data_IF_053898602734
#
_entry.id   IF_053898602734
#
_cell.length_a   1.000
_cell.length_b   1.000
_cell.length_c   1.000
_cell.angle_alpha   90.00
_cell.angle_beta   90.00
_cell.angle_gamma   90.00
#
_symmetry.space_group_name_H-M   'P 1'
#
loop_
_entity.id
_entity.type
_entity.pdbx_description
1 polymer ?
#
# COMPACT_ATOMS: atom_id res chain seq x y z
N UNK A 1 11.72 -10.71 2.20
CA UNK A 1 11.30 -10.26 1.09
C UNK A 1 11.48 -8.60 1.99
N UNK A 2 11.63 -7.53 0.94
CA UNK A 2 11.37 -6.33 1.03
C UNK A 2 10.25 -6.07 -0.02
N UNK A 3 8.72 -6.07 0.43
CA UNK A 3 7.87 -5.30 -0.39
C UNK A 3 7.20 -4.13 0.07
N UNK A 4 7.23 -3.37 -0.63
CA UNK A 4 6.49 -1.75 -0.94
C UNK A 4 5.07 -2.43 -1.65
N UNK A 5 3.88 -1.70 -0.99
CA UNK A 5 2.80 -1.01 -1.45
C UNK A 5 2.08 -0.16 -0.81
N UNK A 6 1.48 0.54 -2.01
CA UNK A 6 0.94 1.65 -1.95
C UNK A 6 -0.73 1.61 -1.31
N UNK A 7 -1.17 2.45 -0.81
CA UNK A 7 -2.69 2.50 -0.38
C UNK A 7 -2.97 2.73 1.42
N UNK A 8 -3.98 3.31 1.54
CA UNK A 8 -3.49 3.68 2.83
C UNK A 8 -3.21 2.38 3.63
N UNK A 9 -2.11 3.17 4.76
CA UNK A 9 -1.99 2.18 5.69
C UNK A 9 -2.12 3.09 6.70
N UNK A 10 -1.96 4.33 6.61
CA UNK A 10 -2.05 5.15 8.24
C UNK A 10 -3.41 5.26 8.54
N UNK A 11 -3.94 5.21 10.31
CA UNK A 11 -4.55 5.29 10.99
C UNK A 11 -4.43 6.01 12.22
N UNK A 12 -5.13 7.14 12.61
CA UNK A 12 -4.44 7.62 13.60
C UNK A 12 -5.41 6.93 14.56
N UNK A 13 -4.78 6.78 16.14
CA UNK A 13 -5.55 6.02 17.13
C UNK A 13 -7.12 6.18 17.60
N UNK A 14 -8.29 7.24 16.71
CA UNK A 14 -9.35 7.09 16.65
C UNK A 14 -10.00 6.10 15.50
N UNK A 15 -8.87 5.70 14.82
CA UNK A 15 -9.48 4.75 13.40
C UNK A 15 -9.58 6.15 12.46
N UNK A 16 -9.37 6.89 12.21
CA UNK A 16 -9.55 7.90 11.31
C UNK A 16 -8.68 7.82 10.38
N UNK A 17 -8.70 7.32 9.18
CA UNK A 17 -7.46 7.47 7.89
C UNK A 17 -6.70 8.57 8.00
N UNK A 18 -5.35 8.53 7.23
CA UNK A 18 -4.29 9.27 7.43
C UNK A 18 -4.86 9.50 5.91
N UNK A 19 -5.32 9.34 4.91
CA UNK A 19 -5.30 9.44 3.87
C UNK A 19 -6.53 9.82 3.60
N UNK A 20 -7.11 10.04 2.22
CA UNK A 20 -8.58 9.51 1.39
C UNK A 20 -7.66 9.59 -0.21
N UNK A 21 -6.63 9.34 -0.19
CA UNK A 21 -6.15 9.23 -1.91
C UNK A 21 -6.53 7.92 -2.28
N UNK A 22 -6.13 6.95 -1.64
CA UNK A 22 -6.52 5.38 -2.05
C UNK A 22 -7.92 5.35 -1.74
N UNK A 23 -8.43 4.25 -2.44
CA UNK A 23 -9.92 3.52 -2.08
C UNK A 23 -9.79 1.78 -1.58
N UNK A 24 -8.98 1.95 -0.85
CA UNK A 24 -8.56 0.09 -0.46
C UNK A 24 -7.36 0.57 0.79
N UNK A 25 -7.01 -0.05 1.81
CA UNK A 25 -6.23 -0.49 2.60
C UNK A 25 -5.63 -1.86 1.98
N UNK A 26 -3.74 -1.63 2.74
CA UNK A 26 -3.25 -3.00 1.99
C UNK A 26 -2.75 -3.06 3.53
N UNK A 27 -2.67 -4.94 3.61
CA UNK A 27 -2.58 -5.71 4.36
C UNK A 27 -1.37 -6.98 4.29
N UNK A 28 -0.06 -7.09 4.84
CA UNK A 28 0.96 -7.57 4.91
C UNK A 28 0.48 -8.84 5.15
N UNK A 29 0.60 -9.67 4.87
CA UNK A 29 -0.17 -11.44 5.25
C UNK A 29 1.47 -11.82 5.11
N UNK A 30 1.57 -13.41 5.60
CA UNK A 30 2.76 -14.59 6.26
C UNK A 30 2.68 -14.96 4.65
N UNK A 31 1.92 -15.33 3.55
CA UNK A 31 2.01 -15.49 2.82
C UNK A 31 1.81 -14.78 1.47
N UNK A 32 1.83 -13.51 1.50
CA UNK A 32 1.87 -12.65 0.92
C UNK A 32 1.30 -11.32 1.11
N UNK A 33 0.47 -10.23 0.55
CA UNK A 33 -0.30 -8.98 0.20
C UNK A 33 -1.97 -9.00 0.08
N UNK A 34 -2.67 -8.15 0.76
CA UNK A 34 -4.12 -8.23 0.05
C UNK A 34 -4.65 -6.44 0.38
N UNK A 35 -5.54 -6.35 -0.95
CA UNK A 35 -6.05 -5.04 -0.71
C UNK A 35 -7.16 -5.51 -0.80
N UNK A 36 -7.88 -4.31 0.64
CA UNK A 36 -9.11 -4.34 1.02
C UNK A 36 -9.85 -3.07 0.26
N UNK A 37 -10.76 -3.08 -0.43
CA UNK A 37 -11.76 -1.88 -1.10
C UNK A 37 -12.85 -1.62 -0.36
N UNK A 38 -12.62 -0.53 0.26
CA UNK A 38 -13.93 0.29 1.02
C UNK A 38 -15.18 -0.47 0.54
N UNK A 39 -15.75 -0.23 1.50
CA UNK A 39 -17.24 -0.51 0.87
C UNK A 39 -18.10 0.97 0.77
N UNK A 40 -17.29 1.91 1.18
CA UNK A 40 -18.00 3.40 0.55
C UNK A 40 -17.23 3.48 -1.01
N UNK A 41 -16.48 2.64 -1.59
CA UNK A 41 -15.91 2.82 -2.84
C UNK A 41 -16.76 3.05 -4.32
N UNK A 42 -17.09 4.20 -4.47
CA UNK A 42 -17.61 4.61 -5.90
C UNK A 42 -16.41 3.99 -7.18
N UNK A 43 -15.73 4.40 -7.02
CA UNK A 43 -14.62 3.94 -8.52
C UNK A 43 -14.71 2.73 -8.76
N UNK A 44 -14.44 2.46 -9.82
CA UNK A 44 -14.94 1.14 -10.76
C UNK A 44 -13.58 0.97 -11.54
N UNK A 45 -13.03 1.57 -11.19
CA UNK A 45 -11.09 1.34 -11.66
C UNK A 45 -10.10 1.67 -10.57
N UNK A 46 -9.10 0.42 -10.64
CA UNK A 46 -8.55 0.26 -8.98
C UNK A 46 -7.08 0.40 -10.11
N UNK A 47 -5.82 1.24 -9.14
CA UNK A 47 -4.72 1.40 -9.67
C UNK A 47 -3.91 0.77 -8.20
N UNK A 48 -3.11 -0.48 -8.63
CA UNK A 48 -2.46 -1.19 -7.46
C UNK A 48 -0.74 -0.55 -7.39
N UNK A 49 0.25 0.13 -6.67
CA UNK A 49 1.19 -0.46 -7.18
C UNK A 49 2.16 -1.19 -6.06
N UNK A 50 3.13 -2.52 -6.68
CA UNK A 50 3.31 -3.36 -5.71
C UNK A 50 5.02 -3.26 -6.61
N UNK A 51 6.16 -3.12 -5.50
CA UNK A 51 7.21 -3.17 -5.99
C UNK A 51 7.99 -4.45 -4.88
N UNK A 52 8.71 -5.50 -4.86
CA UNK A 52 9.31 -6.24 -4.24
C UNK A 52 10.85 -6.69 -5.03
N UNK A 53 11.97 -6.49 -3.51
CA UNK A 53 13.12 -6.41 -3.80
C UNK A 53 14.17 -7.29 -3.29
N UNK A 54 14.57 -8.55 -3.09
CA UNK A 54 15.23 -9.36 -2.52
C UNK A 54 14.72 -9.56 -1.04
N UNK A 55 16.14 -9.36 0.37
CA UNK A 55 15.79 -9.22 1.33
C UNK A 55 15.61 -7.94 1.79
N UNK A 56 15.09 -7.93 2.94
CA UNK A 56 14.73 -6.87 3.68
C UNK A 56 16.34 -5.79 4.41
N UNK A 57 16.35 -5.09 3.79
CA UNK A 57 17.18 -3.80 3.98
C UNK A 57 16.14 -2.48 4.24
N UNK A 58 17.16 -1.61 5.21
CA UNK A 58 16.38 -0.03 5.29
C UNK A 58 16.56 0.41 4.00
N UNK A 59 17.53 0.48 3.23
CA UNK A 59 17.46 0.52 2.00
C UNK A 59 16.59 -0.20 0.95
N UNK A 60 16.57 -1.47 0.69
CA UNK A 60 15.45 -1.76 0.42
C UNK A 60 13.71 -1.29 0.42
N UNK A 61 13.73 -1.64 1.94
CA UNK A 61 12.20 -0.69 2.13
C UNK A 61 11.65 0.22 1.53
N UNK A 62 12.68 1.79 1.49
CA UNK A 62 12.64 2.91 0.91
C UNK A 62 12.56 2.40 -0.36
N UNK A 63 13.27 1.67 -1.10
CA UNK A 63 13.44 1.69 -2.86
C UNK A 63 12.02 0.94 -2.99
N UNK A 64 11.35 0.08 -2.31
CA UNK A 64 10.11 -0.79 -2.53
C UNK A 64 9.24 0.49 -2.34
N UNK A 65 9.34 1.16 -1.68
CA UNK A 65 8.00 2.39 -1.14
C UNK A 65 7.50 3.00 -2.47
N UNK A 66 9.12 3.36 -3.14
CA UNK A 66 9.02 4.46 -4.10
C UNK A 66 8.53 3.70 -5.17
N UNK A 67 9.14 2.43 -5.45
CA UNK A 67 8.70 2.20 -6.89
C UNK A 67 7.20 1.40 -6.65
N UNK A 68 6.40 0.90 -5.36
CA UNK A 68 5.16 1.08 -5.30
C UNK A 68 4.28 2.15 -5.50
N UNK A 69 5.16 3.17 -5.49
CA UNK A 69 3.81 4.76 -5.38
C UNK A 69 3.28 4.92 -7.13
N UNK A 70 2.25 4.73 -7.62
CA UNK A 70 1.91 5.04 -8.90
C UNK A 70 1.50 6.50 -8.97
N UNK A 71 2.19 7.26 -8.35
CA UNK A 71 1.73 8.65 -8.73
C UNK A 71 3.11 9.71 -9.28
N UNK A 72 4.44 8.54 -8.81
CA UNK A 72 5.53 8.99 -9.28
C UNK A 72 5.60 8.33 -11.24
N UNK A 73 4.98 9.47 -11.94
CA UNK A 73 5.00 8.94 -13.61
C UNK A 73 5.78 10.64 -13.33
#
# INVERSE_FOLDING_TARGET
>A
MSIGMEGDAGYYPDGTRDSDIYDYDNVYMEDGVSYLILEETKTTRYVFGIAWIGNVTAENEVQTWYGADPTLF
#
